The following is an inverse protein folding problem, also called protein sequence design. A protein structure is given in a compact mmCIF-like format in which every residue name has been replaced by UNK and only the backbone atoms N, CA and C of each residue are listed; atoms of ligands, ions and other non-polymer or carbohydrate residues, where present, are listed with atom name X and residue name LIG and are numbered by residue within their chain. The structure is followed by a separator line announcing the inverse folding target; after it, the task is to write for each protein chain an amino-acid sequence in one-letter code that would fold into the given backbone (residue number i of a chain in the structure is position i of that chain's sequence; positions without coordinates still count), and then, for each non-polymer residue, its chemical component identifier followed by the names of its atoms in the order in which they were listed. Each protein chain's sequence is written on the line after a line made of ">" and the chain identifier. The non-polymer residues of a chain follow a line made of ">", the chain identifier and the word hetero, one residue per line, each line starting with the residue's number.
data_IF_543099012262
#
_entry.id   IF_543099012262
#
_cell.length_a   1.000
_cell.length_b   1.000
_cell.length_c   1.000
_cell.angle_alpha   90.00
_cell.angle_beta   90.00
_cell.angle_gamma   90.00
#
_symmetry.space_group_name_H-M   'P 1'
#
loop_
_entity.id
_entity.type
_entity.pdbx_description
1 polymer ?
#
# COMPACT_ATOMS: atom_id res chain seq x y z
N UNK A 1 -17.05 -12.59 27.95
CA UNK A 1 -15.63 -12.09 26.72
C UNK A 1 -16.28 -10.68 26.18
N UNK A 2 -15.51 -9.94 26.57
CA UNK A 2 -15.46 -8.24 25.53
C UNK A 2 -15.48 -9.04 24.25
N UNK A 3 -16.03 -9.02 23.43
CA UNK A 3 -15.72 -8.49 21.74
C UNK A 3 -15.05 -7.96 21.54
N UNK A 4 -13.80 -8.22 21.32
CA UNK A 4 -12.81 -7.04 20.78
C UNK A 4 -13.27 -6.45 19.39
N UNK A 5 -13.82 -6.39 18.38
CA UNK A 5 -14.45 -6.17 17.70
C UNK A 5 -13.69 -5.38 16.82
N UNK A 6 -12.78 -4.72 17.81
CA UNK A 6 -11.50 -3.84 16.77
C UNK A 6 -10.16 -4.28 16.50
N UNK A 7 -10.21 -5.47 17.14
CA UNK A 7 -8.66 -6.56 15.96
C UNK A 7 -9.64 -6.86 15.02
N UNK A 8 -10.60 -7.66 15.16
CA UNK A 8 -11.27 -7.81 14.00
C UNK A 8 -11.28 -7.34 12.45
N UNK A 9 -11.21 -6.24 12.71
CA UNK A 9 -11.65 -5.30 11.74
C UNK A 9 -10.03 -3.90 11.41
N UNK A 10 -9.53 -4.32 12.21
CA UNK A 10 -8.13 -3.48 11.98
C UNK A 10 -7.00 -4.37 10.64
N UNK A 11 -6.54 -3.66 10.33
CA UNK A 11 -5.51 -4.11 8.97
C UNK A 11 -4.43 -3.44 9.00
N UNK A 12 -3.26 -4.11 9.18
CA UNK A 12 -1.70 -3.37 9.57
C UNK A 12 -1.31 -3.87 7.82
N UNK A 13 -0.83 -2.81 7.67
CA UNK A 13 0.33 -2.42 5.76
C UNK A 13 1.65 -2.08 6.41
N UNK A 14 3.03 -2.96 5.43
CA UNK A 14 3.67 -1.74 5.55
C UNK A 14 3.84 -1.48 4.17
N UNK A 15 4.81 0.11 3.46
CA UNK A 15 4.53 0.66 3.03
C UNK A 15 6.03 1.03 2.96
N UNK A 16 6.60 0.82 1.93
CA UNK A 16 7.99 0.87 1.44
C UNK A 16 7.72 1.88 0.24
N UNK A 17 8.94 3.27 -0.28
CA UNK A 17 8.70 4.06 -0.87
C UNK A 17 10.15 4.09 -1.14
N UNK A 18 10.61 4.12 -2.61
CA UNK A 18 12.08 4.44 -2.74
C UNK A 18 12.69 5.25 -4.61
N UNK A 19 13.20 5.84 -4.39
CA UNK A 19 14.05 6.49 -6.02
C UNK A 19 14.86 5.34 -6.43
N UNK A 20 14.58 4.59 -7.53
CA UNK A 20 15.49 3.99 -7.90
C UNK A 20 16.01 4.55 -9.11
N UNK A 21 17.40 4.77 -9.24
CA UNK A 21 18.55 4.85 -10.45
C UNK A 21 17.83 4.06 -11.71
N UNK A 22 17.69 5.26 -12.82
CA UNK A 22 17.69 4.60 -14.29
C UNK A 22 19.04 4.59 -14.74
N UNK A 23 19.24 2.92 -15.33
CA UNK A 23 20.44 2.96 -16.44
C UNK A 23 20.63 3.34 -17.62
N UNK A 24 19.78 4.60 -18.01
CA UNK A 24 19.39 5.68 -18.68
C UNK A 24 20.27 6.42 -18.66
N UNK A 25 21.36 7.24 -19.15
CA UNK A 25 21.87 8.60 -18.90
C UNK A 25 21.13 9.77 -19.44
N UNK A 26 21.29 10.54 -17.78
CA UNK A 26 20.46 11.95 -17.72
C UNK A 26 18.48 11.49 -17.86
N UNK A 27 18.39 10.16 -16.99
CA UNK A 27 17.07 10.29 -16.73
C UNK A 27 16.63 10.33 -15.28
N UNK A 28 15.65 10.82 -14.75
CA UNK A 28 15.29 11.30 -13.58
C UNK A 28 14.98 9.79 -13.27
N UNK A 29 15.26 10.08 -11.95
CA UNK A 29 15.41 8.49 -11.22
C UNK A 29 13.31 8.19 -10.70
N UNK A 30 13.06 7.06 -10.97
CA UNK A 30 11.84 6.48 -10.83
C UNK A 30 11.30 6.46 -9.28
N UNK A 31 10.37 7.11 -8.95
CA UNK A 31 9.44 6.33 -7.69
C UNK A 31 8.94 5.06 -7.45
N UNK A 32 8.98 4.40 -6.93
CA UNK A 32 9.07 3.07 -6.95
C UNK A 32 8.65 2.60 -5.57
N UNK A 33 7.58 1.42 -5.14
CA UNK A 33 6.76 1.66 -3.70
C UNK A 33 6.68 -0.18 -3.53
N UNK A 34 6.68 -0.24 -2.63
CA UNK A 34 5.42 -1.97 -2.56
C UNK A 34 5.01 -1.84 -0.95
N UNK A 35 3.99 -2.43 -0.79
CA UNK A 35 2.56 -2.50 -0.35
C UNK A 35 2.71 -4.51 0.52
N UNK A 36 2.83 -4.23 1.66
CA UNK A 36 2.60 -5.40 2.84
C UNK A 36 1.69 -5.24 3.67
N UNK A 37 0.82 -6.85 3.57
CA UNK A 37 -0.40 -6.72 4.57
C UNK A 37 0.16 -7.81 5.41
N UNK A 38 0.32 -7.24 6.87
CA UNK A 38 0.82 -8.21 7.96
C UNK A 38 0.41 -9.41 8.21
N UNK A 39 -1.02 -9.07 8.47
CA UNK A 39 -1.75 -10.60 8.70
C UNK A 39 -1.52 -11.51 7.35
N UNK A 40 -1.11 -11.19 6.12
CA UNK A 40 -1.08 -12.35 4.69
C UNK A 40 0.09 -12.27 4.23
N UNK A 41 0.91 -12.81 3.21
CA UNK A 41 1.76 -13.04 2.73
C UNK A 41 1.29 -12.46 1.33
N UNK A 42 0.15 -11.63 1.12
CA UNK A 42 0.09 -10.18 0.10
C UNK A 42 1.08 -9.48 -0.22
N UNK A 43 1.61 -9.06 -1.09
CA UNK A 43 2.53 -7.86 -1.87
C UNK A 43 2.29 -7.71 -2.92
N UNK A 44 2.29 -6.17 -3.27
CA UNK A 44 2.17 -5.24 -4.76
C UNK A 44 3.05 -4.52 -4.62
N UNK A 45 3.58 -4.69 -5.88
CA UNK A 45 4.98 -3.40 -5.98
C UNK A 45 3.64 -2.17 -6.55
N UNK A 46 4.31 -0.84 -6.85
CA UNK A 46 3.92 0.14 -7.42
C UNK A 46 4.73 0.70 -7.70
N UNK A 47 3.85 1.75 -8.56
CA UNK A 47 4.52 3.02 -9.20
C UNK A 47 3.91 4.64 -9.15
N UNK A 48 2.50 3.92 -8.52
CA UNK A 48 1.45 5.32 -8.21
C UNK A 48 0.89 4.60 -7.01
N UNK A 49 0.81 5.79 -6.16
CA UNK A 49 -0.20 5.85 -5.09
C UNK A 49 -1.88 5.16 -5.11
N UNK A 50 -2.22 5.54 -6.62
CA UNK A 50 -3.38 4.72 -6.69
C UNK A 50 -3.50 3.30 -6.43
N UNK A 51 -2.53 2.03 -7.12
CA UNK A 51 -1.94 1.37 -7.06
C UNK A 51 -2.00 0.59 -5.69
N UNK A 52 -1.25 1.42 -4.72
CA UNK A 52 -1.47 1.56 -3.31
C UNK A 52 -3.07 1.40 -2.77
N UNK A 53 -3.39 2.88 -2.93
CA UNK A 53 -4.40 2.53 -2.67
C UNK A 53 -5.68 1.58 -3.09
N UNK A 54 -5.83 1.33 -4.45
CA UNK A 54 -6.21 0.09 -4.67
C UNK A 54 -6.41 -1.08 -3.85
N UNK A 55 -5.13 -1.37 -3.73
CA UNK A 55 -4.70 -2.74 -2.68
C UNK A 55 -5.24 -2.73 -1.12
N UNK A 56 -5.04 -1.50 -1.15
CA UNK A 56 -6.11 -1.35 0.42
C UNK A 56 -7.37 -1.44 0.14
N UNK A 57 -7.68 -0.76 -0.46
CA UNK A 57 -9.67 -0.92 -0.66
C UNK A 57 -9.78 -2.24 -0.84
N UNK A 58 -9.11 -3.66 -1.95
CA UNK A 58 -9.35 -4.90 -2.16
C UNK A 58 -9.13 -5.55 -0.74
N UNK A 59 -8.32 -5.22 -0.30
CA UNK A 59 -8.08 -5.89 1.22
C UNK A 59 -8.67 -5.53 2.22
N UNK A 60 -9.24 -4.09 2.70
CA UNK A 60 -10.04 -3.91 3.95
C UNK A 60 -11.44 -3.36 3.42
N UNK A 61 -11.67 -3.53 2.43
CA UNK A 61 -13.46 -2.99 1.99
C UNK A 61 -13.54 -1.45 1.81
N UNK A 62 -12.41 -1.00 2.48
CA UNK A 62 -12.46 -0.18 3.20
C UNK A 62 -12.82 1.40 2.07
N UNK A 63 -13.58 2.65 1.35
CA UNK A 63 -13.52 3.70 0.81
C UNK A 63 -12.96 4.54 1.38
N UNK A 64 -12.23 5.20 -0.20
CA UNK A 64 -11.45 6.11 0.28
C UNK A 64 -12.24 7.79 0.49
N UNK A 65 -11.90 8.11 1.75
CA UNK A 65 -12.36 10.01 1.79
C UNK A 65 -12.31 10.15 0.33
N UNK A 66 -13.44 10.91 -0.08
CA UNK A 66 -13.47 11.95 -1.15
C UNK A 66 -12.99 12.86 -0.45
N UNK A 67 -11.67 13.92 -1.08
CA UNK A 67 -11.27 14.83 -0.78
C UNK A 67 -12.18 16.36 -1.29
N UNK A 68 -12.68 17.23 -1.02
CA UNK A 68 -13.24 18.09 -1.62
C UNK A 68 -12.74 18.62 -2.30
#
# INVERSE_FOLDING_TARGET
>A
MMNNDFEDQTHVFIVRIWSEPREIEDAEPEWRGAIELVSSTDRLYFKTFDTALAFIVEKTGAVPMQQP
#
